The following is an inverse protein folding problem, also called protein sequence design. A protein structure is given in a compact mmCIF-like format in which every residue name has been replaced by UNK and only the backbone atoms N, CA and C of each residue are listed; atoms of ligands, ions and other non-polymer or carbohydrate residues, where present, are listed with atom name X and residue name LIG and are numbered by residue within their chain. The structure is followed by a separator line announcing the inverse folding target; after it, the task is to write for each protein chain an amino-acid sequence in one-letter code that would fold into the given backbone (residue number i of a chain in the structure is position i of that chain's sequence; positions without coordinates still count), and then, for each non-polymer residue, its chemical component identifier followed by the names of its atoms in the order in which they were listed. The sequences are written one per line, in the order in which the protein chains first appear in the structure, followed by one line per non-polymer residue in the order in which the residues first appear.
data_IF_035907427391
#
_entry.id   IF_035907427391
#
_cell.length_a   1.000
_cell.length_b   1.000
_cell.length_c   1.000
_cell.angle_alpha   90.00
_cell.angle_beta   90.00
_cell.angle_gamma   90.00
#
_symmetry.space_group_name_H-M   'P 1'
#
loop_
_entity.id
_entity.type
_entity.pdbx_description
1 polymer ?
#
# COMPACT_ATOMS: atom_id res chain seq x y z
N UNK A 1 -19.21 20.88 8.63
CA UNK A 1 -18.78 20.68 8.36
C UNK A 1 -18.45 20.28 8.20
N UNK A 2 -18.70 20.46 8.22
CA UNK A 2 -18.48 20.32 8.08
C UNK A 2 -19.10 19.72 7.82
N UNK A 3 -19.26 19.76 7.61
CA UNK A 3 -19.26 19.32 6.89
C UNK A 3 -19.51 18.59 6.92
N UNK A 4 -20.40 18.89 6.70
CA UNK A 4 -19.96 18.54 5.99
C UNK A 4 -19.85 17.81 5.64
N UNK A 5 -19.60 18.15 5.25
CA UNK A 5 -19.87 17.90 4.72
C UNK A 5 -19.90 17.38 4.54
N UNK A 6 -20.41 17.49 4.72
CA UNK A 6 -20.05 16.51 4.14
C UNK A 6 -19.60 15.69 3.77
N UNK A 7 -20.14 15.53 3.61
CA UNK A 7 -19.74 15.27 3.02
C UNK A 7 -19.50 14.57 2.46
N UNK A 8 -19.63 14.80 2.73
CA UNK A 8 -18.96 14.62 1.84
C UNK A 8 -19.17 13.90 1.45
N UNK A 9 -19.20 13.47 1.53
CA UNK A 9 -18.05 13.80 1.38
C UNK A 9 -18.31 12.67 1.13
N UNK A 10 -18.22 12.42 1.25
CA UNK A 10 -17.72 11.86 0.69
C UNK A 10 -17.42 11.31 0.25
N UNK A 11 -17.39 10.98 0.05
CA UNK A 11 -16.76 10.74 -1.04
C UNK A 11 -16.24 10.51 -0.70
N UNK A 12 -16.64 10.12 -0.41
CA UNK A 12 -15.72 10.19 -1.46
C UNK A 12 -14.94 9.85 -1.30
N UNK A 13 -15.05 9.21 -0.78
CA UNK A 13 -14.49 9.01 -0.89
C UNK A 13 -14.00 8.66 -1.31
N UNK A 14 -13.71 8.52 -1.71
CA UNK A 14 -13.55 8.11 -1.79
C UNK A 14 -13.12 7.95 -2.38
N UNK A 15 -12.45 7.79 -2.18
CA UNK A 15 -11.83 8.08 -2.93
C UNK A 15 -11.40 8.00 -3.42
N UNK A 16 -11.00 7.87 -3.60
CA UNK A 16 -10.27 8.58 -4.41
C UNK A 16 -10.56 8.91 -4.80
N UNK A 17 -10.68 8.49 -4.26
CA UNK A 17 -9.98 9.61 -4.89
C UNK A 17 -8.92 9.94 -5.16
N UNK A 18 -7.92 10.21 -4.94
CA UNK A 18 -6.65 10.03 -5.76
C UNK A 18 -6.36 8.74 -6.42
N UNK A 19 -6.43 8.70 -7.65
CA UNK A 19 -6.48 7.82 -8.77
C UNK A 19 -5.12 7.49 -9.03
N UNK A 20 -4.23 6.23 -8.31
CA UNK A 20 -3.30 5.94 -8.91
C UNK A 20 -3.09 5.43 -10.34
N UNK A 21 -2.32 5.94 -10.73
CA UNK A 21 -2.68 5.50 -12.43
C UNK A 21 -0.47 4.78 -12.72
N UNK A 22 -0.55 4.02 -13.38
CA UNK A 22 0.66 3.62 -14.49
C UNK A 22 1.52 5.09 -14.45
N UNK A 23 2.79 4.65 -14.58
CA UNK A 23 3.72 6.07 -14.32
C UNK A 23 3.40 7.05 -12.80
N UNK A 24 2.22 6.94 -12.68
CA UNK A 24 2.68 7.97 -11.25
C UNK A 24 3.82 7.94 -10.55
N UNK A 25 4.14 8.62 -9.73
CA UNK A 25 4.71 8.94 -8.82
C UNK A 25 3.91 9.50 -7.33
N UNK A 26 4.33 8.35 -6.61
CA UNK A 26 3.86 7.98 -4.99
C UNK A 26 4.04 7.76 -4.22
N UNK A 27 3.93 8.06 -3.05
CA UNK A 27 5.11 8.02 -1.79
C UNK A 27 3.94 7.27 -0.93
N UNK A 28 4.62 5.95 -0.30
CA UNK A 28 4.63 5.21 0.36
C UNK A 28 4.03 5.50 2.00
N UNK A 29 3.22 5.50 2.64
CA UNK A 29 3.42 6.32 4.18
C UNK A 29 4.20 5.33 5.19
N UNK A 30 5.09 6.06 6.03
CA UNK A 30 6.09 5.07 7.21
C UNK A 30 5.28 4.50 7.52
N UNK A 31 5.48 3.25 8.06
CA UNK A 31 5.08 2.30 9.26
C UNK A 31 4.18 1.16 8.14
N UNK A 32 3.72 1.32 7.11
CA UNK A 32 3.37 0.55 6.40
C UNK A 32 3.94 -0.28 6.20
N UNK A 33 3.95 -1.57 5.19
CA UNK A 33 4.80 -2.81 4.60
C UNK A 33 4.37 -2.99 3.10
N UNK A 34 5.35 -4.02 2.49
CA UNK A 34 5.45 -3.84 1.26
C UNK A 34 5.73 -5.21 0.84
N UNK A 35 5.64 -6.06 -0.14
CA UNK A 35 6.19 -7.40 -0.19
C UNK A 35 6.89 -7.53 -1.53
N UNK A 36 7.65 -7.94 -2.08
CA UNK A 36 8.39 -7.99 -3.13
C UNK A 36 8.07 -9.24 -3.93
N UNK A 37 6.75 -10.01 -3.59
CA UNK A 37 6.17 -11.38 -4.27
C UNK A 37 4.77 -10.67 -4.49
N UNK A 38 4.12 -11.06 -4.57
CA UNK A 38 2.33 -10.89 -5.00
C UNK A 38 1.71 -11.88 -3.80
N UNK A 39 2.76 -13.64 -4.35
CA UNK A 39 1.78 -14.33 -2.84
C UNK A 39 2.16 -13.93 -1.56
N UNK A 40 3.24 -13.54 -1.71
CA UNK A 40 3.95 -13.08 -0.40
C UNK A 40 2.86 -11.81 0.38
N UNK A 41 2.63 -10.77 -0.54
CA UNK A 41 1.58 -9.39 -0.16
C UNK A 41 0.22 -10.67 0.15
N UNK A 42 0.10 -11.58 -0.39
CA UNK A 42 -1.50 -12.44 0.15
C UNK A 42 -1.38 -12.67 1.23
N UNK A 43 0.01 -13.17 1.47
CA UNK A 43 0.14 -13.68 3.02
C UNK A 43 0.14 -12.76 3.87
N UNK A 44 0.57 -11.68 3.11
CA UNK A 44 1.03 -10.67 4.52
C UNK A 44 -0.61 -9.90 4.90
N UNK A 45 -1.65 -10.42 3.76
CA UNK A 45 -3.32 -9.53 3.94
C UNK A 45 -3.66 -10.40 4.79
N UNK A 46 -3.59 -11.45 4.81
CA UNK A 46 -4.24 -12.65 5.37
C UNK A 46 -3.57 -13.12 7.06
N UNK A 47 -2.77 -12.49 6.64
CA UNK A 47 -1.92 -12.29 8.61
C UNK A 47 -2.92 -11.29 9.08
N UNK A 48 -2.81 -10.19 8.53
CA UNK A 48 -3.40 -8.75 8.68
C UNK A 48 -4.62 -8.87 9.21
N UNK A 49 -5.37 -9.61 8.50
CA UNK A 49 -6.63 -10.01 8.61
C UNK A 49 -7.33 -10.78 10.03
N UNK A 50 -6.20 -11.86 10.17
CA UNK A 50 -6.29 -12.98 10.93
C UNK A 50 -5.43 -12.45 12.10
N UNK A 51 -5.26 -11.09 12.05
CA UNK A 51 -4.20 -10.60 13.33
C UNK A 51 -3.22 -11.39 14.04
N UNK A 52 -2.35 -12.11 13.40
CA UNK A 52 -1.42 -13.50 13.26
C UNK A 52 -0.01 -12.30 13.44
N UNK A 53 0.56 -12.26 13.91
CA UNK A 53 2.05 -11.07 14.44
C UNK A 53 2.86 -11.93 14.17
N UNK A 54 2.90 -13.41 14.52
CA UNK A 54 3.68 -13.83 14.29
C UNK A 54 4.00 -14.42 13.08
N UNK A 55 3.14 -14.37 12.06
CA UNK A 55 3.22 -14.58 10.46
C UNK A 55 3.89 -13.30 9.89
N UNK A 56 3.52 -11.88 10.56
CA UNK A 56 4.00 -10.85 10.21
C UNK A 56 5.38 -10.73 10.53
N UNK A 57 5.61 -10.96 11.68
CA UNK A 57 7.32 -10.87 11.72
C UNK A 57 7.90 -11.94 11.01
N UNK A 58 7.64 -12.77 10.19
CA UNK A 58 8.55 -13.88 9.61
C UNK A 58 8.32 -13.86 8.35
N UNK A 59 7.47 -12.90 7.37
CA UNK A 59 7.60 -12.09 6.32
C UNK A 59 8.68 -11.37 6.67
N UNK A 60 8.63 -10.48 7.43
CA UNK A 60 9.48 -9.17 7.69
C UNK A 60 11.01 -10.10 7.76
N UNK A 61 11.22 -10.53 8.79
CA UNK A 61 12.41 -11.55 8.77
C UNK A 61 13.10 -12.19 8.13
N UNK A 62 12.20 -12.65 7.25
CA UNK A 62 12.83 -13.59 5.90
C UNK A 62 13.55 -12.23 5.08
N UNK A 63 12.82 -11.27 4.99
CA UNK A 63 12.62 -10.49 3.62
C UNK A 63 11.92 -10.41 2.86
N UNK A 64 10.58 -11.51 2.97
CA UNK A 64 9.74 -11.05 1.64
C UNK A 64 8.90 -10.23 1.58
N UNK A 65 8.74 -9.47 2.60
CA UNK A 65 8.13 -8.22 3.22
C UNK A 65 9.04 -7.46 3.67
N UNK A 66 8.80 -5.92 3.67
CA UNK A 66 9.20 -5.10 4.47
C UNK A 66 8.56 -3.88 5.05
N UNK A 67 8.87 -3.81 6.35
CA UNK A 67 8.15 -2.55 6.97
C UNK A 67 9.15 -1.18 6.83
N UNK A 68 8.41 0.05 6.50
CA UNK A 68 9.18 1.28 6.43
C UNK A 68 8.98 1.97 7.81
N UNK A 69 10.13 2.41 7.75
CA UNK A 69 10.50 2.65 8.70
C UNK A 69 10.57 4.71 8.14
N UNK A 70 10.42 5.08 6.83
CA UNK A 70 10.09 6.48 6.16
C UNK A 70 10.14 6.12 5.12
N UNK A 71 8.91 7.31 5.13
CA UNK A 71 7.91 7.14 3.81
C UNK A 71 9.11 7.30 2.42
N UNK A 72 8.66 6.72 1.31
CA UNK A 72 9.53 6.21 0.16
C UNK A 72 8.86 7.05 -1.39
N UNK A 73 8.90 7.22 -1.73
CA UNK A 73 8.59 7.70 -3.57
C UNK A 73 8.97 6.39 -4.09
N UNK A 74 8.02 6.11 -5.35
CA UNK A 74 7.70 4.76 -5.50
C UNK A 74 7.29 5.67 -6.85
N UNK A 75 7.64 4.55 -8.07
CA UNK A 75 6.97 4.61 -9.65
C UNK A 75 5.88 3.99 -9.57
N UNK A 76 4.30 4.05 -9.80
CA UNK A 76 3.39 3.45 -9.56
C UNK A 76 3.40 2.32 -11.26
N UNK A 77 3.91 1.26 -11.06
CA UNK A 77 3.16 0.03 -12.29
C UNK A 77 1.78 -0.04 -12.42
N UNK A 78 1.40 -0.33 -11.62
CA UNK A 78 -0.09 -0.96 -12.04
C UNK A 78 -1.13 -0.89 -10.63
N UNK A 79 -1.97 -0.77 -10.82
CA UNK A 79 -3.32 -0.51 -9.76
C UNK A 79 -4.29 -1.38 -10.12
N UNK A 80 -4.47 -3.00 -9.60
CA UNK A 80 -6.36 -3.60 -9.52
C UNK A 80 -7.10 -3.13 -9.02
N UNK A 81 -8.38 -3.62 -9.67
CA UNK A 81 -9.54 -3.11 -9.16
C UNK A 81 -9.85 -3.41 -7.61
N UNK A 82 -8.98 -4.25 -6.96
CA UNK A 82 -8.59 -4.34 -5.32
C UNK A 82 -8.14 -3.89 -4.55
N UNK A 83 -7.58 -2.30 -5.21
CA UNK A 83 -6.84 -1.55 -5.00
C UNK A 83 -5.38 -2.13 -4.43
N UNK A 84 -4.87 -3.47 -4.94
CA UNK A 84 -3.16 -3.86 -4.93
C UNK A 84 -2.27 -3.29 -6.19
N UNK A 85 -1.71 -2.80 -5.32
CA UNK A 85 -0.91 -1.70 -6.51
C UNK A 85 0.66 -2.06 -6.05
N UNK A 86 1.20 -2.44 -7.79
CA UNK A 86 2.33 -3.08 -7.41
C UNK A 86 3.36 -1.47 -7.90
N UNK A 87 4.55 -1.10 -7.48
CA UNK A 87 5.42 -0.26 -7.50
C UNK A 87 6.94 -0.48 -8.09
N UNK A 88 7.89 0.13 -8.45
CA UNK A 88 8.88 0.21 -8.54
C UNK A 88 9.64 1.04 -7.87
N UNK A 89 10.31 1.04 -6.90
CA UNK A 89 11.59 1.86 -6.02
C UNK A 89 12.45 2.41 -6.64
N UNK A 90 12.92 3.95 -6.54
CA UNK A 90 14.35 4.51 -6.91
C UNK A 90 15.53 3.17 -7.17
N UNK A 91 15.67 2.53 -6.55
CA UNK A 91 16.86 1.26 -6.86
C UNK A 91 16.39 0.18 -7.65
N UNK A 92 15.15 0.63 -8.43
CA UNK A 92 14.67 -0.47 -9.85
C UNK A 92 14.27 -1.65 -8.80
N UNK A 93 13.72 -1.69 -7.52
CA UNK A 93 12.99 -2.90 -6.72
C UNK A 93 11.68 -3.18 -7.21
N UNK A 94 11.08 -4.01 -7.17
CA UNK A 94 9.72 -4.53 -7.64
C UNK A 94 8.48 -4.25 -5.77
N UNK A 95 7.91 -3.92 -5.93
CA UNK A 95 7.01 -4.19 -4.90
C UNK A 95 5.69 -4.09 -4.79
N UNK A 96 5.06 -4.56 -3.86
CA UNK A 96 3.02 -4.96 -3.38
C UNK A 96 2.37 -3.79 -2.78
N UNK A 97 1.70 -2.97 -2.76
CA UNK A 97 1.08 -2.63 -1.35
C UNK A 97 -0.03 -2.21 -1.96
N UNK A 98 -0.98 -1.65 -1.08
CA UNK A 98 -2.46 -1.00 -1.27
C UNK A 98 -2.83 0.28 -1.61
N UNK A 99 -3.48 0.44 -1.74
CA UNK A 99 -3.71 1.91 -2.01
C UNK A 99 -3.86 3.00 -0.80
N UNK A 100 -4.26 2.54 0.42
CA UNK A 100 -4.24 2.65 1.58
C UNK A 100 -2.86 3.16 1.99
N UNK A 101 -1.98 2.44 1.66
CA UNK A 101 -0.51 2.70 2.11
C UNK A 101 0.05 3.69 1.59
N UNK A 102 -0.40 4.95 0.43
CA UNK A 102 0.05 5.65 -0.09
C UNK A 102 -0.57 7.25 0.48
N UNK A 103 0.21 7.98 0.20
CA UNK A 103 0.16 9.76 0.62
C UNK A 103 -0.63 10.24 -0.48
N UNK A 104 -1.94 10.97 0.76
CA UNK A 104 -2.58 11.14 -0.70
C UNK A 104 -2.12 12.68 -1.15
#
# INVERSE_FOLDING_TARGET
MKKLLTAVILLAMMPNAYALSHGDSATLKEGTSNCKKLTDFYEMISNIQDKDQQGMIGLITSGKCRLLKESMKVEIQNVDDKGFVSFITPGGHGGWAVTQFFEE
#
